data_IF_056342836382
#
_entry.id   IF_056342836382
#
_cell.length_a   1.000
_cell.length_b   1.000
_cell.length_c   1.000
_cell.angle_alpha   90.00
_cell.angle_beta   90.00
_cell.angle_gamma   90.00
#
_symmetry.space_group_name_H-M   'P 1'
#
loop_
_entity.id
_entity.type
_entity.pdbx_description
1 polymer ?
#
# COMPACT_ATOMS: atom_id res chain seq x y z
N UNK A 1 33.17 -48.41 -23.10
CA UNK A 1 32.91 -46.74 -23.92
C UNK A 1 33.20 -45.81 -23.07
N UNK A 2 34.48 -45.18 -23.77
CA UNK A 2 35.55 -44.66 -22.41
C UNK A 2 35.18 -43.19 -23.03
N UNK A 3 34.82 -42.18 -22.03
CA UNK A 3 34.11 -40.54 -22.18
C UNK A 3 35.54 -40.44 -21.86
N UNK A 4 36.07 -39.72 -23.39
CA UNK A 4 37.08 -38.47 -23.33
C UNK A 4 37.44 -38.09 -22.00
N UNK A 5 38.62 -37.89 -20.98
CA UNK A 5 38.65 -37.23 -19.97
C UNK A 5 37.93 -35.33 -20.41
N UNK A 6 38.72 -35.05 -21.20
CA UNK A 6 38.17 -33.68 -21.74
C UNK A 6 36.93 -33.41 -21.85
N UNK A 7 36.08 -33.73 -21.81
CA UNK A 7 34.37 -33.84 -22.09
C UNK A 7 33.72 -33.41 -20.51
N UNK A 8 34.71 -33.88 -19.68
CA UNK A 8 34.22 -34.30 -18.57
C UNK A 8 34.40 -33.41 -18.06
N UNK A 9 35.75 -32.41 -17.99
CA UNK A 9 36.03 -31.15 -17.42
C UNK A 9 35.05 -29.87 -17.80
N UNK A 10 35.09 -29.97 -19.42
CA UNK A 10 34.24 -29.13 -20.38
C UNK A 10 32.53 -29.11 -19.60
N UNK A 11 31.99 -30.04 -19.25
CA UNK A 11 30.52 -30.17 -18.70
C UNK A 11 30.96 -29.70 -17.01
N UNK A 12 31.42 -30.18 -16.68
CA UNK A 12 31.73 -29.35 -15.48
C UNK A 12 32.08 -27.79 -15.34
N UNK A 13 32.81 -27.48 -15.78
CA UNK A 13 33.40 -26.23 -16.17
C UNK A 13 31.52 -25.03 -16.28
N UNK A 14 30.94 -25.92 -17.52
CA UNK A 14 29.84 -25.14 -17.50
C UNK A 14 29.06 -25.57 -17.16
N UNK A 15 28.72 -26.19 -16.24
CA UNK A 15 27.68 -26.73 -14.64
C UNK A 15 28.34 -25.90 -13.95
N UNK A 16 29.69 -25.66 -13.38
CA UNK A 16 30.10 -24.48 -12.60
C UNK A 16 29.81 -23.21 -12.43
N UNK A 17 30.12 -22.73 -13.92
CA UNK A 17 29.38 -21.22 -14.64
C UNK A 17 27.93 -20.47 -14.19
N UNK A 18 26.98 -22.33 -14.49
CA UNK A 18 25.60 -21.92 -14.56
C UNK A 18 25.27 -21.70 -13.04
N UNK A 19 26.54 -21.85 -12.29
CA UNK A 19 25.74 -21.74 -10.58
C UNK A 19 25.80 -20.86 -10.00
N UNK A 20 26.57 -19.90 -10.72
CA UNK A 20 27.48 -18.88 -10.01
C UNK A 20 26.55 -17.35 -10.52
N UNK A 21 25.15 -17.70 -11.60
CA UNK A 21 24.57 -16.43 -10.99
C UNK A 21 23.30 -16.39 -10.77
N UNK A 22 23.27 -16.65 -9.62
CA UNK A 22 22.09 -16.29 -8.00
C UNK A 22 22.56 -15.58 -6.77
N UNK A 23 23.26 -14.44 -7.11
CA UNK A 23 23.15 -13.67 -5.77
C UNK A 23 23.07 -12.17 -6.56
N UNK A 24 21.52 -11.74 -6.52
CA UNK A 24 21.16 -10.63 -6.47
C UNK A 24 21.29 -10.26 -5.14
N UNK A 25 22.52 -9.84 -4.70
CA UNK A 25 22.77 -8.95 -3.46
C UNK A 25 21.92 -7.84 -3.79
N UNK A 26 20.73 -7.48 -2.94
CA UNK A 26 19.73 -6.55 -3.27
C UNK A 26 20.69 -4.97 -2.33
N UNK A 27 21.30 -4.62 -3.47
CA UNK A 27 22.38 -3.16 -2.84
C UNK A 27 21.64 -1.74 -3.14
N UNK A 28 20.28 -1.87 -2.59
CA UNK A 28 20.03 -0.26 -2.62
C UNK A 28 20.67 1.18 -2.05
N UNK A 29 22.02 1.02 -2.93
CA UNK A 29 22.77 1.78 -2.16
C UNK A 29 22.85 3.01 -2.88
N UNK A 30 21.78 3.67 -4.12
CA UNK A 30 21.21 5.19 -4.43
C UNK A 30 20.36 5.86 -3.53
N UNK A 31 20.69 6.72 -3.02
CA UNK A 31 19.92 7.41 -1.60
C UNK A 31 19.23 8.02 -3.21
N UNK A 32 18.01 8.60 -3.36
CA UNK A 32 17.36 9.47 -4.24
C UNK A 32 17.75 10.63 -3.50
N UNK A 33 17.66 11.48 -4.11
CA UNK A 33 17.19 12.96 -3.77
C UNK A 33 16.13 13.45 -3.39
N UNK A 34 15.62 14.27 -2.73
CA UNK A 34 14.24 14.49 -2.06
C UNK A 34 13.53 14.78 -3.67
N UNK A 35 13.87 15.67 -4.50
CA UNK A 35 13.24 15.98 -5.35
C UNK A 35 12.81 14.74 -6.31
N UNK A 36 13.58 13.59 -6.72
CA UNK A 36 13.34 12.57 -7.71
C UNK A 36 12.72 11.06 -6.65
N UNK A 37 13.08 11.46 -5.27
CA UNK A 37 11.98 10.22 -4.41
C UNK A 37 10.82 11.23 -4.52
N UNK A 38 10.26 11.89 -4.23
CA UNK A 38 8.88 12.95 -5.08
C UNK A 38 8.41 12.70 -5.82
N UNK A 39 9.07 12.81 -7.20
CA UNK A 39 8.89 12.43 -8.18
C UNK A 39 8.48 11.08 -8.30
N UNK A 40 9.42 9.70 -7.87
CA UNK A 40 9.52 8.45 -7.93
C UNK A 40 7.58 8.31 -7.42
N UNK A 41 7.68 8.67 -5.99
CA UNK A 41 6.52 8.61 -5.32
C UNK A 41 4.97 9.37 -6.07
N UNK A 42 5.30 9.94 -6.46
CA UNK A 42 4.13 10.75 -7.58
C UNK A 42 3.43 9.90 -9.00
N UNK A 43 4.79 8.98 -9.29
CA UNK A 43 4.48 8.33 -10.45
C UNK A 43 3.87 6.77 -9.91
N UNK A 44 4.45 6.29 -8.58
CA UNK A 44 3.53 5.31 -8.16
C UNK A 44 2.11 5.63 -7.66
N UNK A 45 2.09 6.68 -7.07
CA UNK A 45 0.47 7.43 -7.06
C UNK A 45 -0.18 7.68 -8.30
N UNK A 46 0.20 7.92 -9.27
CA UNK A 46 -0.53 7.54 -10.63
C UNK A 46 -1.12 6.20 -10.85
N UNK A 47 0.23 5.21 -10.39
CA UNK A 47 -0.68 3.85 -10.78
C UNK A 47 -1.61 3.22 -9.53
N UNK A 48 -1.45 3.89 -8.24
CA UNK A 48 -2.28 4.05 -7.70
C UNK A 48 -4.25 4.68 -7.91
N UNK A 49 -3.68 5.66 -8.63
CA UNK A 49 -5.18 6.12 -8.84
C UNK A 49 -5.72 5.11 -9.95
N UNK A 50 -4.70 4.58 -10.95
CA UNK A 50 -5.24 3.86 -12.21
C UNK A 50 -6.06 2.37 -11.44
N UNK A 51 -5.10 2.04 -10.54
CA UNK A 51 -5.87 0.94 -9.84
C UNK A 51 -7.48 1.27 -9.31
N UNK A 52 -7.26 1.96 -8.46
CA UNK A 52 -8.28 2.67 -7.42
C UNK A 52 -9.59 3.07 -8.74
N UNK A 53 -9.50 3.45 -9.94
CA UNK A 53 -10.59 4.07 -10.54
C UNK A 53 -11.62 2.84 -10.85
N UNK A 54 -11.75 2.04 -10.40
CA UNK A 54 -13.13 0.86 -10.99
C UNK A 54 -13.88 1.02 -9.70
N UNK A 55 -13.34 1.84 -8.50
CA UNK A 55 -14.24 1.86 -7.36
C UNK A 55 -14.47 3.55 -7.28
N UNK A 56 -14.36 4.09 -8.05
CA UNK A 56 -14.93 5.92 -8.36
C UNK A 56 -16.34 5.67 -7.91
N UNK A 57 -17.03 4.74 -8.79
CA UNK A 57 -18.42 4.67 -8.63
C UNK A 57 -19.18 4.53 -7.25
N UNK A 58 -17.94 3.73 -6.39
CA UNK A 58 -18.17 2.94 -4.95
C UNK A 58 -18.79 4.22 -4.11
N UNK A 59 -17.92 5.41 -4.50
CA UNK A 59 -17.66 6.45 -3.18
C UNK A 59 -19.16 6.86 -3.51
N UNK A 60 -20.38 7.26 -4.09
CA UNK A 60 -21.70 7.78 -4.31
C UNK A 60 -22.35 7.04 -2.94
N UNK A 61 -22.10 6.38 -2.61
CA UNK A 61 -22.95 5.23 -1.99
C UNK A 61 -22.00 4.83 -1.06
N UNK A 62 -21.00 5.28 0.04
CA UNK A 62 -19.88 5.38 0.52
C UNK A 62 -20.19 4.30 1.94
N UNK A 63 -21.36 4.40 2.45
CA UNK A 63 -22.05 3.89 3.50
C UNK A 63 -22.44 2.12 3.18
N UNK A 64 -22.69 2.29 2.08
CA UNK A 64 -23.34 0.97 1.66
C UNK A 64 -22.49 0.08 1.11
N UNK A 65 -21.27 0.57 0.65
CA UNK A 65 -20.15 0.09 -0.27
C UNK A 65 -18.73 0.26 0.69
N UNK A 66 -18.94 0.78 1.72
CA UNK A 66 -17.46 0.99 2.82
C UNK A 66 -16.46 -0.31 3.19
N UNK A 67 -16.97 -1.23 3.32
CA UNK A 67 -16.02 -2.56 2.66
C UNK A 67 -15.40 -2.67 1.99
N UNK A 68 -16.56 -2.98 0.76
CA UNK A 68 -15.00 -2.77 -0.40
C UNK A 68 -14.92 -1.85 -1.11
N UNK A 69 -15.20 -0.88 -0.75
CA UNK A 69 -14.21 0.39 -0.96
C UNK A 69 -12.67 -0.03 0.08
N UNK A 70 -12.71 -0.43 1.32
CA UNK A 70 -11.40 -0.46 2.10
C UNK A 70 -11.15 -1.45 1.28
N UNK A 71 -11.43 -2.56 1.45
CA UNK A 71 -10.79 -3.92 0.23
C UNK A 71 -9.88 -3.63 -0.65
N UNK A 72 -10.85 -3.10 -1.60
CA UNK A 72 -10.04 -2.38 -2.82
C UNK A 72 -9.01 -1.66 -2.95
N UNK A 73 -8.94 -0.48 -1.83
CA UNK A 73 -8.01 0.39 -1.44
C UNK A 73 -6.79 -0.12 -1.07
N UNK A 74 -7.14 -0.99 0.18
CA UNK A 74 -5.88 -1.64 0.86
C UNK A 74 -5.65 -2.55 -0.31
N UNK A 75 -5.41 -3.81 -1.23
CA UNK A 75 -5.49 -4.19 -2.19
C UNK A 75 -4.48 -3.13 -3.14
N UNK A 76 -5.11 -2.14 -3.80
CA UNK A 76 -3.91 -1.09 -4.66
C UNK A 76 -3.24 -0.82 -3.73
N UNK A 77 -2.95 -0.51 -2.65
CA UNK A 77 -1.93 0.06 -1.79
C UNK A 77 -1.01 -1.10 -1.37
N UNK A 78 -1.23 -2.21 -1.18
CA UNK A 78 -0.75 -2.77 -0.12
C UNK A 78 -0.27 -4.16 -0.71
N UNK A 79 -0.87 -4.77 -2.08
CA UNK A 79 -1.32 -5.99 -2.25
C UNK A 79 0.53 -6.55 -2.26
N UNK A 80 1.34 -7.42 -2.22
CA UNK A 80 2.47 -7.92 -2.56
C UNK A 80 3.55 -7.01 -1.91
N UNK A 81 3.05 -6.48 -0.80
CA UNK A 81 3.73 -5.46 0.05
C UNK A 81 5.18 -6.27 0.64
N UNK A 82 4.82 -7.39 1.28
CA UNK A 82 6.05 -8.53 2.29
C UNK A 82 6.48 -9.09 1.00
N UNK A 83 6.43 -9.14 -0.18
CA UNK A 83 7.14 -10.80 -0.90
C UNK A 83 7.81 -9.63 -1.96
N UNK A 84 8.70 -9.67 -2.00
CA UNK A 84 10.23 -9.34 -2.56
C UNK A 84 9.85 -9.66 -4.17
N UNK A 85 9.41 -10.82 -4.25
CA UNK A 85 9.25 -11.76 -5.79
C UNK A 85 7.75 -10.54 -6.51
N UNK A 86 7.37 -9.89 -5.69
CA UNK A 86 5.97 -9.26 -6.58
C UNK A 86 6.82 -7.98 -7.60
N UNK A 87 5.88 -8.36 -8.74
CA UNK A 87 6.52 -7.14 -10.02
C UNK A 87 5.95 -5.50 -9.05
N UNK A 88 6.26 -4.71 -9.40
CA UNK A 88 6.54 -3.38 -9.19
C UNK A 88 4.92 -2.80 -9.74
N UNK A 89 4.44 -3.18 -10.39
CA UNK A 89 3.52 -2.64 -10.84
C UNK A 89 2.03 -3.26 -10.06
N UNK A 90 2.20 -4.11 -9.03
CA UNK A 90 1.05 -4.84 -8.70
C UNK A 90 0.18 -4.13 -7.58
N UNK A 91 1.19 -3.06 -6.58
CA UNK A 91 0.62 -2.29 -5.73
C UNK A 91 1.62 -0.71 -5.78
N UNK A 92 1.14 0.20 -4.88
CA UNK A 92 1.68 1.26 -4.34
C UNK A 92 3.14 0.71 -4.04
N UNK A 93 2.55 -0.22 -2.95
CA UNK A 93 3.97 -0.54 -1.70
C UNK A 93 4.69 -1.06 -2.40
N UNK A 94 4.60 -2.08 -3.50
CA UNK A 94 5.84 -2.43 -4.28
C UNK A 94 6.48 -1.31 -5.15
N UNK A 95 5.76 -0.42 -5.85
CA UNK A 95 6.33 0.52 -6.63
C UNK A 95 7.35 1.19 -6.12
N UNK A 96 6.60 1.75 -4.90
CA UNK A 96 7.74 2.50 -4.14
C UNK A 96 9.04 1.50 -3.60
N UNK A 97 8.53 0.10 -3.27
CA UNK A 97 9.52 -0.54 -2.58
C UNK A 97 10.62 -0.35 -3.46
N UNK A 98 10.39 -0.88 -4.87
CA UNK A 98 11.65 -1.22 -5.99
C UNK A 98 11.79 -0.16 -6.85
N UNK A 99 11.27 0.81 -6.90
CA UNK A 99 11.35 2.06 -7.85
C UNK A 99 11.81 3.72 -7.16
N UNK A 100 11.38 3.34 -5.88
CA UNK A 100 12.11 4.46 -4.66
C UNK A 100 12.23 4.28 -3.44
N UNK A 101 13.02 3.28 -3.40
CA UNK A 101 13.76 2.05 -2.09
C UNK A 101 13.34 2.65 -1.44
N UNK A 102 12.27 2.58 -1.12
CA UNK A 102 11.37 2.86 -0.07
C UNK A 102 10.47 1.95 0.80
N UNK A 103 10.09 1.57 1.89
CA UNK A 103 9.13 0.44 2.67
C UNK A 103 8.03 0.89 3.07
N UNK A 104 6.66 0.35 3.03
CA UNK A 104 5.62 0.85 3.62
C UNK A 104 5.03 -0.23 4.73
N UNK A 105 4.51 0.51 5.78
CA UNK A 105 4.33 -0.36 6.79
C UNK A 105 2.55 -0.01 7.22
N UNK A 106 2.03 0.08 6.32
CA UNK A 106 0.70 0.21 5.93
C UNK A 106 -0.08 1.41 5.25
N UNK A 107 -1.46 1.50 5.24
CA UNK A 107 -2.36 2.34 4.11
C UNK A 107 -2.99 3.24 5.13
N UNK A 108 -3.26 4.29 5.03
CA UNK A 108 -4.29 4.53 5.80
C UNK A 108 -5.12 5.87 4.60
N UNK A 109 -6.24 5.05 4.62
CA UNK A 109 -7.52 5.72 3.69
C UNK A 109 -8.15 6.77 3.90
N UNK A 110 -8.08 8.19 3.66
CA UNK A 110 -8.83 8.81 3.99
C UNK A 110 -10.06 9.71 2.70
N UNK A 111 -11.28 9.23 3.17
CA UNK A 111 -11.85 10.42 2.01
C UNK A 111 -12.09 11.59 2.42
N UNK A 112 -11.43 12.34 1.34
CA UNK A 112 -11.80 13.66 0.97
C UNK A 112 -13.16 14.15 0.73
N UNK A 113 -13.79 15.10 1.58
CA UNK A 113 -14.96 15.76 1.02
C UNK A 113 -14.43 16.96 -0.11
N UNK A 114 -14.44 16.38 -0.99
CA UNK A 114 -14.93 17.35 -1.87
C UNK A 114 -16.00 17.04 -2.77
N UNK A 115 -17.18 17.98 -3.32
CA UNK A 115 -17.73 17.94 -3.85
C UNK A 115 -19.13 17.42 -3.35
N UNK A 116 -20.29 17.03 -4.10
CA UNK A 116 -21.60 16.57 -3.49
C UNK A 116 -21.90 15.57 -1.96
N UNK A 117 -22.42 15.37 -1.09
CA UNK A 117 -22.43 14.42 -0.05
C UNK A 117 -23.57 13.93 -0.18
N UNK A 118 -23.57 12.73 -0.49
CA UNK A 118 -25.17 12.06 -0.43
C UNK A 118 -25.96 12.13 0.85
N UNK A 119 -27.29 11.93 0.59
CA UNK A 119 -28.15 12.54 1.96
C UNK A 119 -27.78 11.70 3.17
N UNK A 120 -27.65 10.44 2.79
CA UNK A 120 -27.50 9.29 3.59
C UNK A 120 -25.80 9.19 4.05
N UNK A 121 -25.18 10.39 3.53
CA UNK A 121 -23.68 10.96 3.86
C UNK A 121 -24.11 11.84 4.73
N UNK A 122 -24.51 12.87 4.38
CA UNK A 122 -25.17 13.95 5.75
C UNK A 122 -25.85 13.22 6.72
N UNK A 123 -26.66 12.75 6.72
CA UNK A 123 -27.41 12.63 7.99
C UNK A 123 -26.02 11.29 8.73
N UNK A 124 -25.28 10.47 8.37
CA UNK A 124 -24.37 9.52 9.15
C UNK A 124 -23.39 10.94 9.74
N UNK A 125 -23.21 12.20 8.86
CA UNK A 125 -22.45 12.91 9.68
C UNK A 125 -23.12 13.71 10.86
N UNK A 126 -24.44 14.17 10.47
CA UNK A 126 -25.16 14.43 11.60
C UNK A 126 -25.63 13.38 12.66
N UNK A 127 -25.73 12.66 12.71
CA UNK A 127 -25.76 11.40 13.52
C UNK A 127 -24.31 11.52 14.34
N UNK A 128 -23.50 11.04 13.75
CA UNK A 128 -22.11 11.34 14.35
C UNK A 128 -21.77 12.65 15.48
N UNK A 129 -21.68 13.93 14.63
CA UNK A 129 -22.00 15.50 15.97
C UNK A 129 -22.72 15.09 16.54
N UNK A 130 -24.41 14.73 16.76
CA UNK A 130 -24.99 14.58 17.27
C UNK A 130 -24.40 13.39 18.86
N UNK A 131 -24.40 12.66 18.65
CA UNK A 131 -23.52 11.57 19.38
C UNK A 131 -22.48 12.40 20.04
N UNK A 132 -21.64 13.04 19.38
CA UNK A 132 -20.29 13.61 20.09
C UNK A 132 -20.60 14.73 20.97
N UNK A 133 -21.48 15.75 20.14
CA UNK A 133 -22.60 16.66 21.54
C UNK A 133 -22.88 15.97 22.93
N UNK A 134 -23.62 14.87 22.73
CA UNK A 134 -24.11 14.48 23.61
C UNK A 134 -23.26 13.39 24.93
N UNK A 135 -22.10 13.02 24.08
CA UNK A 135 -20.98 12.72 24.77
C UNK A 135 -20.45 13.61 25.65
N UNK A 136 -19.97 14.85 24.76
CA UNK A 136 -19.49 15.96 25.58
C UNK A 136 -20.69 16.64 26.72
N UNK A 137 -21.52 16.84 26.59
CA UNK A 137 -22.21 17.14 27.79
C UNK A 137 -23.15 16.25 28.68
N UNK A 138 -22.73 14.55 28.41
CA UNK A 138 -22.51 13.88 29.42
C UNK A 138 -20.89 13.71 30.45
N UNK A 139 -20.17 14.19 29.82
CA UNK A 139 -18.90 14.56 30.00
C UNK A 139 -18.65 15.63 30.83
N UNK A 140 -19.25 16.57 30.64
CA UNK A 140 -19.79 18.04 31.53
C UNK A 140 -20.52 17.74 32.46
N UNK A 141 -21.41 16.93 32.74
CA UNK A 141 -22.65 16.95 33.54
C UNK A 141 -21.98 15.89 34.75
N UNK A 142 -20.67 14.93 34.68
CA UNK A 142 -20.42 14.36 36.01
C UNK A 142 -19.88 15.33 36.64
N UNK A 143 -20.20 14.50 37.86
CA UNK A 143 -19.58 15.44 39.23
C UNK A 143 -18.72 14.95 39.38
N UNK A 144 -17.87 15.56 39.80
CA UNK A 144 -16.05 15.24 40.43
C UNK A 144 -16.34 14.81 41.42
N UNK A 145 -16.60 13.46 41.45
CA UNK A 145 -16.10 12.15 42.50
C UNK A 145 -14.87 12.91 43.42
N UNK A 146 -14.66 13.66 44.46
CA UNK A 146 -13.45 14.28 44.81
C UNK A 146 -12.84 12.92 45.44
N UNK A 147 -11.85 12.74 45.02
CA UNK A 147 -11.20 11.45 45.55
C UNK A 147 -10.85 12.16 47.34
N UNK A 148 -11.65 11.25 48.24
CA UNK A 148 -11.21 11.47 49.34
C UNK A 148 -10.06 10.89 50.22
#
# INVERSE_FOLDING_TARGET
>A
MRIPTKTIVIVLVVAYASLWQQANADGHDTILSKQEFDACVRRCGNQYENCSKAIHSLWLNFRRNRQRIMDEMVKCCLAGELDHTQPPTLSFATCVRDNCHAEMWGCNIKKRHSGFLSEDEKLGILERENKDKKMRNARSSRPLLKLN
#
